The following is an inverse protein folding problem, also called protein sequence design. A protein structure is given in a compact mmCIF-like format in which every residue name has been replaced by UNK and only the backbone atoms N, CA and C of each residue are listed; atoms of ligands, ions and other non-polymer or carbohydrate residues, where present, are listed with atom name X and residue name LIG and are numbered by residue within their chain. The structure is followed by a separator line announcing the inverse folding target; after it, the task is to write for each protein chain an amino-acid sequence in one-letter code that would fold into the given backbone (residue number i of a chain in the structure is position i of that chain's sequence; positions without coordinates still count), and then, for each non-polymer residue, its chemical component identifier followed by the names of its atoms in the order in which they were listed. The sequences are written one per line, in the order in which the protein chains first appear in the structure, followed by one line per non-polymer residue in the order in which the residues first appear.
data_IF_237542102035
#
_entry.id   IF_237542102035
#
_cell.length_a   1.000
_cell.length_b   1.000
_cell.length_c   1.000
_cell.angle_alpha   90.00
_cell.angle_beta   90.00
_cell.angle_gamma   90.00
#
_symmetry.space_group_name_H-M   'P 1'
#
loop_
_entity.id
_entity.type
_entity.pdbx_description
1 polymer ?
#
# COMPACT_ATOMS: atom_id res chain seq x y z
N UNK A 1 -11.71 -0.40 -21.88
CA UNK A 1 -11.01 0.29 -21.08
C UNK A 1 -10.48 -1.19 -19.57
N UNK A 2 -9.17 -1.23 -19.39
CA UNK A 2 -8.90 -2.30 -18.59
C UNK A 2 -9.28 -1.45 -16.81
N UNK A 3 -10.13 -2.30 -16.23
CA UNK A 3 -10.45 -1.88 -14.57
C UNK A 3 -9.12 -2.38 -13.44
N UNK A 4 -8.44 -1.38 -13.21
CA UNK A 4 -7.42 -1.20 -12.26
C UNK A 4 -7.51 -0.84 -11.05
N UNK A 5 -7.85 -2.23 -9.92
CA UNK A 5 -8.67 -1.53 -8.42
C UNK A 5 -6.73 -1.42 -7.69
N UNK A 6 -6.84 -0.03 -6.91
CA UNK A 6 -5.68 -0.26 -5.96
C UNK A 6 -6.66 -0.74 -4.70
N UNK A 7 -6.01 -1.14 -3.79
CA UNK A 7 -6.28 -1.52 -2.60
C UNK A 7 -5.24 -0.80 -1.35
N UNK A 8 -5.38 -0.10 -0.70
CA UNK A 8 -4.74 0.77 0.40
C UNK A 8 -5.51 0.40 1.83
N UNK A 9 -4.76 0.43 2.70
CA UNK A 9 -5.00 0.02 4.08
C UNK A 9 -4.62 1.15 4.87
N UNK A 10 -3.21 2.07 4.90
CA UNK A 10 -2.95 2.92 5.12
C UNK A 10 -2.74 4.25 4.62
N UNK A 11 -2.40 5.57 5.15
CA UNK A 11 -1.73 6.52 4.52
C UNK A 11 -0.59 6.47 4.20
N UNK A 12 0.76 5.77 4.71
CA UNK A 12 2.26 5.80 4.11
C UNK A 12 1.91 4.22 2.80
N UNK A 13 1.12 3.70 2.98
CA UNK A 13 0.31 2.77 1.62
C UNK A 13 0.53 3.79 0.37
N UNK A 14 -1.34 4.87 0.83
CA UNK A 14 -1.85 5.63 0.02
C UNK A 14 -0.87 6.75 -0.58
N UNK A 15 0.15 6.93 0.36
CA UNK A 15 1.56 8.49 -0.20
C UNK A 15 2.14 7.81 -1.06
N UNK A 16 2.29 6.49 -1.27
CA UNK A 16 3.51 5.97 -2.30
C UNK A 16 2.45 5.71 -3.42
N UNK A 17 1.35 5.38 -3.43
CA UNK A 17 0.28 4.48 -4.94
C UNK A 17 -0.10 5.90 -5.36
N UNK A 18 -0.60 7.16 -4.33
CA UNK A 18 -0.98 8.24 -5.19
C UNK A 18 -0.79 8.63 -6.49
N UNK A 19 0.25 8.75 -6.81
CA UNK A 19 0.79 8.71 -8.30
C UNK A 19 0.81 8.09 -9.00
N UNK A 20 0.89 6.71 -8.87
CA UNK A 20 0.91 5.84 -10.06
C UNK A 20 -1.11 5.42 -10.08
N UNK A 21 -1.92 5.98 -8.79
CA UNK A 21 -3.44 5.89 -9.09
C UNK A 21 -3.74 7.25 -10.10
N UNK A 22 -2.72 8.04 -10.31
CA UNK A 22 -2.97 9.78 -10.82
C UNK A 22 -2.92 9.14 -12.25
N UNK A 23 -2.05 8.28 -12.41
CA UNK A 23 -1.54 7.81 -13.85
C UNK A 23 -2.37 7.02 -14.44
N UNK A 24 -2.85 5.92 -13.60
CA UNK A 24 -4.16 5.00 -14.40
C UNK A 24 -5.20 5.94 -14.72
N UNK A 25 -5.59 6.98 -13.72
CA UNK A 25 -6.86 7.81 -13.67
C UNK A 25 -6.75 8.28 -14.98
N UNK A 26 -5.82 8.42 -15.61
CA UNK A 26 -5.38 9.76 -16.54
C UNK A 26 -5.46 8.70 -17.58
N UNK A 27 -5.39 7.75 -17.87
CA UNK A 27 -4.88 7.16 -18.71
C UNK A 27 -6.34 6.68 -19.44
N UNK A 28 -6.15 7.08 -21.06
CA UNK A 28 -7.15 5.98 -22.48
C UNK A 28 -7.79 4.82 -21.93
N UNK A 29 -6.66 4.13 -21.70
CA UNK A 29 -7.10 2.59 -21.51
C UNK A 29 -7.33 2.00 -20.38
N UNK A 30 -7.00 2.63 -18.93
CA UNK A 30 -7.70 1.89 -18.19
C UNK A 30 -8.56 3.02 -16.97
N UNK A 31 -9.41 2.14 -16.32
CA UNK A 31 -10.49 2.61 -15.90
C UNK A 31 -9.81 2.39 -13.77
N UNK A 32 -9.65 3.72 -13.31
CA UNK A 32 -9.19 3.42 -11.89
C UNK A 32 -10.47 2.65 -11.15
N UNK A 33 -10.57 1.96 -9.75
CA UNK A 33 -10.91 1.97 -8.70
C UNK A 33 -9.98 1.84 -7.60
N UNK A 34 -10.91 2.14 -6.48
CA UNK A 34 -9.88 2.20 -5.14
C UNK A 34 -11.04 1.25 -4.24
N UNK A 35 -10.06 0.61 -3.59
CA UNK A 35 -10.39 0.11 -2.30
C UNK A 35 -9.63 0.81 -1.24
N UNK A 36 -10.54 1.45 -0.06
CA UNK A 36 -10.13 1.80 1.11
C UNK A 36 -10.70 0.87 2.05
N UNK A 37 -9.56 0.41 3.06
CA UNK A 37 -9.79 -0.35 4.00
C UNK A 37 -8.99 -0.32 5.71
N UNK A 38 -8.80 -0.44 6.76
CA UNK A 38 -8.69 -0.24 7.58
C UNK A 38 -8.33 0.57 8.73
N UNK A 39 -6.90 0.98 8.82
CA UNK A 39 -6.47 2.68 9.46
C UNK A 39 -7.10 3.90 8.43
N UNK A 40 -7.59 3.94 7.16
CA UNK A 40 -7.58 4.57 6.64
C UNK A 40 -9.52 5.09 6.70
N UNK A 41 -10.09 3.89 7.59
CA UNK A 41 -11.63 3.77 7.54
C UNK A 41 -11.59 3.88 9.75
N UNK A 42 -10.60 4.40 10.01
CA UNK A 42 -10.42 4.50 12.09
C UNK A 42 -10.43 5.78 12.46
N UNK A 43 -11.30 6.15 12.98
CA UNK A 43 -11.22 7.52 13.35
C UNK A 43 -10.42 7.98 14.46
N UNK A 44 -9.65 6.71 15.10
CA UNK A 44 -8.39 7.16 15.93
C UNK A 44 -7.20 7.09 15.08
N UNK A 45 -6.93 7.11 13.57
CA UNK A 45 -5.92 7.10 12.60
C UNK A 45 -6.50 8.51 11.89
N UNK A 46 -7.43 9.31 11.90
CA UNK A 46 -7.74 10.34 11.28
C UNK A 46 -8.80 10.50 9.96
N UNK A 47 -9.16 9.06 10.23
CA UNK A 47 -10.25 8.67 8.61
C UNK A 47 -9.51 9.41 7.73
N UNK A 48 -8.38 8.80 7.15
CA UNK A 48 -7.12 8.84 5.85
C UNK A 48 -7.83 8.84 4.80
N UNK A 49 -9.03 8.52 4.87
CA UNK A 49 -10.14 7.76 3.35
C UNK A 49 -10.15 9.34 2.86
N UNK A 50 -10.47 10.54 3.44
CA UNK A 50 -10.56 12.10 2.99
C UNK A 50 -9.50 12.46 2.30
N UNK A 51 -8.36 12.25 3.01
CA UNK A 51 -7.05 12.27 1.79
C UNK A 51 -6.98 11.81 0.31
N UNK A 52 -7.51 10.70 0.53
CA UNK A 52 -7.81 10.35 -0.87
C UNK A 52 -8.75 10.66 -1.50
N UNK A 53 -9.90 11.18 -1.03
CA UNK A 53 -11.26 11.90 -1.74
C UNK A 53 -10.62 13.44 -1.87
N UNK A 54 -9.91 14.52 -0.86
CA UNK A 54 -9.43 15.64 -0.86
C UNK A 54 -8.29 15.71 -2.29
N UNK A 55 -7.54 14.33 -2.61
CA UNK A 55 -6.55 14.51 -3.77
C UNK A 55 -7.21 14.09 -5.19
N UNK A 56 -8.79 14.26 -5.24
CA UNK A 56 -10.01 14.15 -6.40
C UNK A 56 -10.03 12.95 -6.64
N UNK A 57 -9.80 11.35 -5.82
CA UNK A 57 -9.68 10.00 -5.93
C UNK A 57 -11.23 9.77 -5.79
N UNK A 58 -12.07 8.96 -6.62
CA UNK A 58 -13.16 8.40 -5.92
C UNK A 58 -13.24 6.93 -5.44
N UNK A 59 -13.55 6.56 -4.06
CA UNK A 59 -13.28 5.52 -3.16
C UNK A 59 -14.29 4.54 -3.60
N UNK A 60 -14.33 3.35 -4.65
CA UNK A 60 -15.27 2.42 -4.82
C UNK A 60 -16.11 1.70 -4.14
N UNK A 61 -15.17 1.33 -3.38
CA UNK A 61 -15.31 0.42 -2.26
C UNK A 61 -14.74 0.90 -0.52
N UNK A 62 -15.58 1.47 0.51
CA UNK A 62 -14.70 1.45 1.96
C UNK A 62 -14.76 -0.20 3.13
N UNK A 63 -13.92 -0.16 2.81
CA UNK A 63 -13.54 -2.23 3.80
C UNK A 63 -13.87 -2.04 4.67
N UNK A 64 -14.41 -1.98 5.83
CA UNK A 64 -14.72 -1.57 7.26
C UNK A 64 -13.35 -3.02 7.77
N UNK A 65 -12.30 -2.36 8.66
CA UNK A 65 -12.47 -3.42 9.70
C UNK A 65 -11.79 -3.37 10.87
N UNK A 66 -12.66 -3.76 11.62
CA UNK A 66 -12.25 -3.73 13.07
C UNK A 66 -11.49 -3.23 13.78
N UNK A 67 -11.11 -2.57 14.27
CA UNK A 67 -9.70 -2.25 15.30
C UNK A 67 -9.07 -3.81 16.10
N UNK A 68 -8.30 -4.22 15.87
CA UNK A 68 -7.76 -5.38 16.47
C UNK A 68 -7.53 -5.58 17.51
N UNK A 69 -7.85 -5.93 19.02
CA UNK A 69 -7.18 -5.87 20.19
C UNK A 69 -5.64 -6.54 19.79
N UNK A 70 -4.87 -5.66 20.91
CA UNK A 70 -3.48 -6.12 20.50
C UNK A 70 -2.96 -7.83 21.11
N UNK A 71 -3.77 -8.69 20.15
CA UNK A 71 -3.45 -9.67 20.63
C UNK A 71 -3.64 -10.70 19.15
N UNK A 72 -3.63 -11.84 19.13
CA UNK A 72 -3.39 -12.85 17.76
C UNK A 72 -4.84 -12.60 17.62
N UNK A 73 -6.03 -13.12 18.95
CA UNK A 73 -7.06 -13.24 18.46
C UNK A 73 -7.88 -12.30 17.74
N UNK A 74 -8.29 -10.50 18.25
CA UNK A 74 -8.27 -9.71 17.88
C UNK A 74 -7.67 -9.17 16.04
N UNK A 75 -6.74 -9.85 16.25
CA UNK A 75 -6.18 -9.46 14.43
C UNK A 75 -6.54 -10.57 13.72
N UNK A 76 -7.04 -12.00 14.30
CA UNK A 76 -7.67 -13.19 12.94
C UNK A 76 -8.70 -12.53 12.82
N UNK A 77 -9.73 -12.10 14.16
CA UNK A 77 -11.32 -11.51 13.76
C UNK A 77 -11.29 -10.67 12.94
N UNK A 78 -10.32 -9.42 12.99
CA UNK A 78 -10.29 -8.17 12.28
C UNK A 78 -9.99 -8.67 11.06
N UNK A 79 -9.03 -9.84 10.35
CA UNK A 79 -8.67 -10.32 9.29
C UNK A 79 -10.22 -10.96 8.48
N UNK A 80 -10.62 -11.58 9.51
CA UNK A 80 -11.99 -12.44 9.07
C UNK A 80 -13.43 -11.27 8.38
N UNK A 81 -13.62 -10.65 9.59
CA UNK A 81 -14.74 -9.12 8.83
C UNK A 81 -14.17 -8.77 7.41
N UNK A 82 -12.52 -8.30 7.16
CA UNK A 82 -12.10 -8.10 6.02
C UNK A 82 -12.50 -8.54 5.21
N UNK A 83 -12.01 -10.09 4.87
CA UNK A 83 -12.32 -11.27 4.06
C UNK A 83 -13.48 -11.24 3.42
N UNK A 84 -14.19 -10.93 4.70
CA UNK A 84 -15.96 -10.94 3.56
C UNK A 84 -16.49 -9.78 2.98
N UNK A 85 -15.87 -8.90 3.55
CA UNK A 85 -16.11 -7.12 3.02
C UNK A 85 -15.58 -7.05 1.91
N UNK A 86 -14.25 -7.53 1.62
CA UNK A 86 -13.21 -7.52 0.29
C UNK A 86 -13.72 -8.70 -0.32
N UNK A 87 -14.03 -9.82 -0.03
CA UNK A 87 -14.87 -10.41 -1.33
C UNK A 87 -16.21 -9.93 -1.74
N UNK A 88 -17.22 -9.43 -1.24
CA UNK A 88 -18.01 -8.32 -1.87
C UNK A 88 -17.77 -7.13 -2.47
N UNK A 89 -16.92 -6.69 -1.92
CA UNK A 89 -16.18 -4.97 -3.03
C UNK A 89 -15.59 -5.78 -4.03
N UNK A 90 -14.75 -6.76 -4.49
CA UNK A 90 -14.28 -7.54 -5.16
C UNK A 90 -15.21 -8.37 -6.38
N UNK A 91 -15.94 -8.55 -5.92
CA UNK A 91 -16.87 -9.60 -6.67
C UNK A 91 -18.04 -7.94 -7.69
N UNK A 92 -18.36 -6.98 -6.30
CA UNK A 92 -18.81 -6.14 -7.18
C UNK A 92 -18.50 -5.41 -8.33
N UNK A 93 -17.44 -4.97 -8.26
CA UNK A 93 -15.88 -3.91 -8.70
C UNK A 93 -15.73 -4.72 -9.98
N UNK A 94 -15.53 -5.76 -10.29
CA UNK A 94 -14.83 -7.20 -11.07
C UNK A 94 -13.65 -6.48 -11.79
N UNK A 95 -12.58 -6.16 -11.47
CA UNK A 95 -11.66 -5.70 -11.77
C UNK A 95 -10.65 -6.85 -12.46
N UNK A 96 -10.04 -6.07 -13.43
CA UNK A 96 -9.18 -6.90 -14.38
C UNK A 96 -8.00 -7.29 -13.69
N UNK A 97 -7.27 -6.17 -12.70
CA UNK A 97 -6.38 -6.13 -12.01
C UNK A 97 -6.49 -5.65 -10.63
N UNK A 98 -5.85 -6.08 -9.58
CA UNK A 98 -5.73 -5.77 -8.48
C UNK A 98 -4.02 -5.11 -8.29
N UNK A 99 -4.09 -3.96 -7.44
CA UNK A 99 -2.75 -2.97 -6.99
C UNK A 99 -2.32 -2.99 -5.43
N UNK A 100 -1.64 -4.13 -4.90
CA UNK A 100 -1.12 -4.15 -3.75
C UNK A 100 0.36 -4.28 -3.71
N UNK A 101 0.37 -3.00 -2.00
CA UNK A 101 1.76 -3.04 -2.11
C UNK A 101 2.26 -3.34 -0.59
N UNK A 102 3.19 -4.03 -0.33
CA UNK A 102 3.73 -4.23 0.93
C UNK A 102 3.35 -5.25 1.27
N UNK A 103 3.01 -5.57 2.52
CA UNK A 103 3.47 -6.83 3.62
C UNK A 103 2.27 -6.68 4.66
N UNK A 104 0.76 -6.01 4.54
CA UNK A 104 0.40 -5.70 5.65
C UNK A 104 -0.48 -7.21 5.86
N UNK A 105 -1.28 -7.28 6.89
CA UNK A 105 -2.24 -8.87 6.90
C UNK A 105 -3.63 -8.40 6.14
N UNK A 106 -4.08 -6.84 5.84
CA UNK A 106 -4.91 -6.73 4.80
C UNK A 106 -4.65 -7.20 3.62
N UNK A 107 -3.71 -7.03 3.41
CA UNK A 107 -2.90 -6.55 2.05
C UNK A 107 -3.10 -7.96 1.74
N UNK A 108 -2.63 -9.19 2.49
CA UNK A 108 -2.32 -10.76 2.35
C UNK A 108 -4.39 -11.21 2.05
N UNK A 109 -5.35 -10.65 3.22
CA UNK A 109 -6.52 -10.92 2.72
C UNK A 109 -6.82 -10.42 1.33
N UNK A 110 -6.89 -9.42 1.28
CA UNK A 110 -6.92 -8.43 -0.16
C UNK A 110 -6.46 -9.82 -1.02
N UNK A 111 -5.34 -10.07 -1.34
CA UNK A 111 -4.52 -10.91 -2.12
C UNK A 111 -5.23 -12.07 -1.98
N UNK A 112 -5.40 -12.60 -0.91
CA UNK A 112 -6.46 -14.19 -1.03
C UNK A 112 -7.36 -14.23 -1.25
N UNK A 113 -8.13 -13.15 -1.28
CA UNK A 113 -9.41 -13.12 -2.21
C UNK A 113 -9.37 -12.78 -3.75
N UNK A 114 -8.17 -12.06 -4.20
CA UNK A 114 -8.31 -11.49 -5.29
C UNK A 114 -8.06 -13.33 -6.03
N UNK A 115 -6.86 -14.24 -5.56
CA UNK A 115 -6.48 -15.08 -6.00
C UNK A 115 -7.58 -16.01 -6.01
N UNK A 116 -8.73 -16.08 -5.10
CA UNK A 116 -9.96 -17.29 -4.97
C UNK A 116 -10.96 -16.82 -6.14
N UNK A 117 -10.83 -15.66 -6.26
CA UNK A 117 -12.17 -14.77 -7.01
C UNK A 117 -11.45 -14.69 -8.78
N UNK A 118 -10.28 -15.45 -9.02
CA UNK A 118 -9.16 -15.03 -10.04
C UNK A 118 -8.77 -13.92 -10.60
N UNK A 119 -8.41 -12.72 -9.79
CA UNK A 119 -8.18 -11.95 -10.30
C UNK A 119 -6.67 -11.58 -10.32
N UNK A 120 -6.24 -11.00 -11.53
CA UNK A 120 -4.50 -11.24 -11.72
C UNK A 120 -4.10 -10.16 -10.35
N UNK A 121 -3.48 -10.42 -9.70
CA UNK A 121 -2.69 -9.22 -8.63
C UNK A 121 -1.27 -8.91 -8.93
N UNK A 122 -0.96 -7.24 -8.96
CA UNK A 122 0.21 -6.68 -9.55
C UNK A 122 0.45 -6.61 -7.94
N UNK A 123 1.78 -7.20 -7.23
CA UNK A 123 2.58 -6.98 -6.24
C UNK A 123 3.66 -5.96 -6.54
N UNK A 124 3.79 -4.65 -5.93
CA UNK A 124 4.49 -4.04 -5.11
C UNK A 124 5.20 -3.80 -4.24
N UNK A 125 6.84 -3.72 -4.17
CA UNK A 125 7.80 -3.79 -3.23
C UNK A 125 7.89 -5.26 -2.50
N UNK A 126 7.36 -6.34 -3.54
CA UNK A 126 7.56 -8.05 -3.32
C UNK A 126 9.81 -7.80 -3.10
N UNK A 127 9.94 -8.81 -2.18
CA UNK A 127 11.12 -9.70 -2.59
C UNK A 127 12.20 -8.49 -1.20
N UNK A 128 11.31 -7.62 -0.40
CA UNK A 128 12.09 -7.05 0.71
C UNK A 128 12.21 -7.91 2.17
N UNK A 129 12.79 -7.58 2.66
CA UNK A 129 13.22 -8.14 4.21
C UNK A 129 12.28 -7.23 5.21
N UNK A 130 11.75 -7.85 6.22
CA UNK A 130 11.33 -7.43 7.54
C UNK A 130 12.27 -8.02 8.75
N UNK A 131 13.15 -8.07 9.42
CA UNK A 131 13.54 -8.95 9.89
C UNK A 131 12.97 -8.79 11.49
N UNK A 132 12.62 -10.41 11.77
CA UNK A 132 12.15 -10.21 13.53
C UNK A 132 10.30 -9.94 13.24
N UNK A 133 9.66 -9.91 11.87
CA UNK A 133 8.39 -9.22 11.92
C UNK A 133 7.49 -10.45 11.28
N UNK A 134 6.08 -10.32 11.30
CA UNK A 134 5.77 -11.77 10.68
C UNK A 134 5.22 -10.96 8.96
N UNK A 135 5.57 -9.53 9.11
CA UNK A 135 5.18 -9.31 7.72
C UNK A 135 6.51 -9.93 6.56
N UNK A 136 7.60 -10.36 6.92
CA UNK A 136 8.39 -11.02 6.04
C UNK A 136 7.97 -12.41 5.67
N UNK A 137 7.40 -13.02 5.55
CA UNK A 137 6.45 -13.98 5.59
C UNK A 137 4.93 -13.79 4.80
N UNK A 138 4.27 -12.88 5.25
CA UNK A 138 3.42 -11.75 4.73
C UNK A 138 3.89 -12.24 3.54
N UNK A 139 4.40 -10.77 3.12
CA UNK A 139 4.93 -10.44 1.98
C UNK A 139 5.83 -11.77 1.06
N UNK A 140 5.93 -12.88 1.39
CA UNK A 140 6.17 -13.56 0.60
C UNK A 140 5.15 -14.81 0.10
N UNK A 141 3.96 -14.64 1.24
CA UNK A 141 2.99 -15.32 0.27
C UNK A 141 1.75 -14.38 -0.10
N UNK A 142 2.22 -13.33 -0.49
CA UNK A 142 1.46 -12.64 -1.19
C UNK A 142 2.48 -12.03 -2.59
N UNK A 143 3.49 -12.45 -2.65
CA UNK A 143 4.31 -12.51 -4.05
C UNK A 143 3.96 -13.86 -4.93
N UNK A 144 3.52 -14.87 -4.22
CA UNK A 144 3.61 -16.30 -4.18
C UNK A 144 1.79 -16.38 -4.64
N UNK A 145 0.49 -15.43 -4.59
CA UNK A 145 -0.69 -15.08 -4.93
C UNK A 145 -1.02 -14.15 -5.75
N UNK A 146 0.51 -13.68 -6.21
CA UNK A 146 0.20 -12.40 -7.73
C UNK A 146 0.86 -13.15 -8.82
N UNK A 147 0.14 -12.46 -9.69
CA UNK A 147 1.01 -12.58 -11.32
C UNK A 147 1.74 -11.67 -11.74
N UNK A 148 1.96 -10.57 -11.15
CA UNK A 148 2.79 -9.75 -11.83
C UNK A 148 3.79 -8.86 -10.35
N UNK A 149 5.13 -8.62 -10.72
CA UNK A 149 5.92 -8.30 -9.14
C UNK A 149 6.68 -6.84 -10.22
N UNK A 150 6.78 -5.93 -9.03
CA UNK A 150 7.38 -4.54 -9.11
C UNK A 150 8.74 -4.57 -8.28
N UNK A 151 9.41 -4.85 -8.00
CA UNK A 151 10.69 -4.93 -6.99
C UNK A 151 11.62 -3.41 -6.78
N UNK A 152 11.66 -3.07 -5.83
CA UNK A 152 12.45 -1.61 -5.68
C UNK A 152 13.90 -1.85 -5.97
N UNK A 153 14.86 -3.01 -5.99
CA UNK A 153 15.65 -3.40 -6.24
C UNK A 153 16.08 -4.67 -7.33
N UNK A 154 17.16 -4.88 -7.52
CA UNK A 154 17.69 -5.98 -8.42
C UNK A 154 17.81 -7.23 -7.40
N UNK A 155 18.72 -7.06 -6.08
CA UNK A 155 18.78 -8.07 -5.14
C UNK A 155 17.28 -8.32 -4.55
N UNK A 156 16.16 -7.78 -4.88
CA UNK A 156 14.44 -8.07 -3.97
C UNK A 156 14.00 -8.76 -5.53
N UNK A 157 14.64 -8.60 -6.71
CA UNK A 157 13.84 -8.76 -7.89
C UNK A 157 14.56 -10.71 -8.07
N UNK A 158 15.78 -10.71 -7.74
CA UNK A 158 16.74 -12.23 -7.70
C UNK A 158 15.57 -12.78 -6.85
N UNK A 159 15.23 -12.54 -5.31
CA UNK A 159 14.63 -12.82 -4.43
C UNK A 159 13.54 -13.56 -5.02
N UNK A 160 12.57 -12.29 -5.37
CA UNK A 160 11.45 -13.06 -5.79
C UNK A 160 11.38 -14.22 -6.93
N UNK A 161 12.36 -14.18 -7.69
CA UNK A 161 12.91 -15.15 -8.83
C UNK A 161 13.22 -16.50 -8.28
N UNK A 162 13.98 -16.52 -6.74
CA UNK A 162 13.93 -17.39 -5.80
C UNK A 162 13.16 -18.14 -5.13
N UNK A 163 11.85 -17.58 -5.33
CA UNK A 163 10.42 -17.97 -4.75
C UNK A 163 9.49 -18.70 -5.65
N UNK A 164 10.21 -18.68 -7.01
CA UNK A 164 9.52 -19.42 -7.97
C UNK A 164 9.09 -18.60 -8.81
N UNK A 165 9.05 -17.35 -9.17
CA UNK A 165 8.20 -16.33 -9.93
C UNK A 165 8.67 -16.48 -11.24
N UNK A 166 8.64 -16.32 -12.00
CA UNK A 166 8.62 -16.18 -14.25
C UNK A 166 9.60 -14.77 -13.71
N UNK A 167 10.72 -14.92 -14.68
CA UNK A 167 11.52 -13.69 -14.69
C UNK A 167 10.64 -12.42 -15.43
N UNK A 168 10.44 -12.74 -16.61
CA UNK A 168 9.67 -12.08 -17.57
C UNK A 168 8.15 -11.07 -16.82
N UNK A 169 8.07 -11.96 -15.19
CA UNK A 169 6.51 -11.18 -14.51
C UNK A 169 7.46 -10.49 -13.41
N UNK A 170 8.68 -10.42 -13.59
CA UNK A 170 8.98 -9.51 -12.13
C UNK A 170 10.30 -8.19 -12.87
N UNK A 171 10.06 -7.60 -12.48
CA UNK A 171 10.10 -6.46 -12.69
C UNK A 171 10.87 -5.58 -11.86
N UNK A 172 11.65 -4.97 -11.72
CA UNK A 172 12.71 -4.00 -10.96
C UNK A 172 12.53 -2.35 -11.65
N UNK A 173 12.07 -1.81 -10.77
CA UNK A 173 11.36 -0.52 -11.07
C UNK A 173 11.92 0.36 -10.63
N UNK A 174 12.63 0.09 -9.44
CA UNK A 174 12.80 1.02 -8.38
C UNK A 174 12.18 1.44 -7.12
N UNK A 175 12.48 1.95 -6.24
CA UNK A 175 11.68 2.60 -4.62
C UNK A 175 10.80 3.89 -5.69
N UNK A 176 9.73 3.12 -4.97
CA UNK A 176 7.94 4.48 -5.18
C UNK A 176 8.57 5.52 -4.43
N UNK A 177 8.67 5.32 -3.44
CA UNK A 177 8.97 6.72 -2.40
C UNK A 177 10.45 7.83 -2.92
N UNK A 178 11.28 6.81 -3.26
CA UNK A 178 12.05 7.68 -4.14
C UNK A 178 11.97 8.46 -5.22
N UNK A 179 11.37 7.63 -6.01
CA UNK A 179 10.67 8.39 -7.69
C UNK A 179 9.39 9.97 -6.74
N UNK A 180 8.82 8.95 -6.18
CA UNK A 180 8.23 10.48 -5.61
C UNK A 180 9.04 11.51 -4.87
N UNK A 181 9.72 11.48 -3.82
CA UNK A 181 10.62 12.65 -3.44
C UNK A 181 11.19 13.33 -4.50
N UNK A 182 11.63 12.70 -5.73
CA UNK A 182 12.19 13.11 -6.82
C UNK A 182 11.25 14.13 -7.49
N UNK A 183 9.91 14.06 -7.34
CA UNK A 183 9.39 14.65 -8.06
C UNK A 183 8.35 15.94 -7.71
N UNK A 184 8.21 15.55 -6.17
CA UNK A 184 7.94 16.69 -5.37
C UNK A 184 8.74 18.08 -5.13
N UNK A 185 7.63 18.94 -5.35
CA UNK A 185 8.17 20.35 -5.23
C UNK A 185 8.50 21.03 -3.89
N UNK A 186 9.68 20.20 -3.46
CA UNK A 186 10.01 21.22 -1.84
C UNK A 186 9.84 22.27 -1.93
N UNK A 187 9.65 23.03 -0.47
CA UNK A 187 10.01 23.73 -0.05
C UNK A 187 10.94 24.57 0.09
N UNK A 188 11.24 25.45 0.19
CA UNK A 188 12.60 25.92 0.21
C UNK A 188 12.94 26.24 2.01
N UNK A 189 14.16 26.12 2.42
CA UNK A 189 14.21 26.53 3.90
C UNK A 189 13.64 27.45 4.29
N UNK A 190 13.51 28.89 4.00
CA UNK A 190 12.81 29.94 4.32
C UNK A 190 11.35 29.38 4.72
N UNK A 191 10.67 28.95 3.56
CA UNK A 191 8.92 28.37 3.43
C UNK A 191 9.17 27.27 4.91
N UNK A 192 9.90 26.58 4.65
CA UNK A 192 9.75 26.03 5.65
C UNK A 192 9.55 26.39 7.23
N UNK A 193 10.65 26.87 7.22
CA UNK A 193 10.36 27.70 8.63
C UNK A 193 10.02 28.83 9.11
N UNK A 194 9.09 29.85 8.07
CA UNK A 194 8.64 30.53 8.23
C UNK A 194 6.75 29.55 8.17
N UNK A 195 6.82 28.10 7.57
CA UNK A 195 5.66 27.41 7.93
C UNK A 195 5.88 26.44 9.82
N UNK A 196 6.88 26.41 9.84
CA UNK A 196 7.01 25.90 11.50
C UNK A 196 7.17 26.64 12.20
N UNK A 197 7.39 27.88 12.07
CA UNK A 197 7.75 29.01 12.99
C UNK A 197 9.26 28.48 14.09
N UNK A 198 10.14 28.12 13.53
CA UNK A 198 11.21 27.38 13.82
C UNK A 198 12.02 27.78 12.59
N UNK A 199 13.75 28.16 13.47
CA UNK A 199 14.99 28.29 12.62
C UNK A 199 15.53 26.81 12.61
N UNK A 200 15.63 26.52 11.50
CA UNK A 200 16.34 25.16 10.78
C UNK A 200 17.67 25.77 10.87
N UNK A 201 19.19 24.96 11.97
CA UNK A 201 20.00 24.72 11.40
C UNK A 201 20.63 23.29 10.89
N UNK A 202 21.93 23.37 10.89
CA UNK A 202 22.29 21.59 10.65
C UNK A 202 22.59 20.53 11.55
N UNK A 203 22.10 20.73 12.73
CA UNK A 203 22.23 19.98 13.60
C UNK A 203 20.41 19.73 14.06
N UNK A 204 19.59 20.51 13.07
CA UNK A 204 18.16 20.33 13.25
C UNK A 204 17.95 18.93 12.79
N UNK A 205 17.03 18.07 14.08
CA UNK A 205 16.83 16.98 13.47
C UNK A 205 15.50 16.53 13.97
N UNK A 206 14.16 16.23 12.74
CA UNK A 206 13.15 16.11 13.13
C UNK A 206 12.74 14.71 13.64
N UNK A 207 12.21 14.46 14.83
CA UNK A 207 11.93 13.15 15.61
C UNK A 207 10.32 12.94 15.32
N UNK A 208 10.11 12.20 14.37
CA UNK A 208 8.46 11.70 14.59
C UNK A 208 8.16 10.84 15.88
N UNK A 209 7.17 10.10 15.79
CA UNK A 209 6.40 9.26 16.90
C UNK A 209 7.49 8.28 16.47
N UNK A 210 8.34 7.92 16.00
CA UNK A 210 8.92 6.61 16.04
C UNK A 210 9.27 6.19 18.01
N UNK A 211 9.45 5.22 17.97
CA UNK A 211 9.31 4.41 19.71
C UNK A 211 11.34 4.71 19.09
N UNK A 212 11.43 5.68 20.30
CA UNK A 212 13.14 5.89 20.62
C UNK A 212 13.58 4.67 21.19
N UNK A 213 14.79 4.25 21.05
CA UNK A 213 15.27 3.15 21.63
C UNK A 213 15.58 3.63 23.56
N UNK A 214 15.34 4.77 23.61
CA UNK A 214 15.70 4.86 24.82
C UNK A 214 14.21 5.20 25.79
N UNK A 215 13.21 4.93 25.02
CA UNK A 215 12.00 4.62 26.01
C UNK A 215 11.54 3.55 26.59
#
# INVERSE_FOLDING_TARGET
MRKICFITGTRAEYSLLSRLMRLVKYSESCELQVIATNMHLMPEYGNTYKEIEADGFTIDAKVPMPKPSDDAEGVLASMSTEMEGMTKALSQLAPDMAVILGDRYEMHIAATVCMLLRIPVAHLHGGEVSEGAIDDSIRHCITKMSSLHFTSTEEYRQRVIQLGEQPERVFNVGSIGVENLKRVQLMTKDELEATLEYELDVNTCLLYTSPSPRD
#
